data_IF_532619699285
#
_entry.id   IF_532619699285
#
_cell.length_a   1.000
_cell.length_b   1.000
_cell.length_c   1.000
_cell.angle_alpha   90.00
_cell.angle_beta   90.00
_cell.angle_gamma   90.00
#
_symmetry.space_group_name_H-M   'P 1'
#
loop_
_entity.id
_entity.type
_entity.pdbx_description
1 polymer ?
#
# COMPACT_ATOMS: atom_id res chain seq x y z
N UNK A 1 -35.56 -17.73 -2.42
CA UNK A 1 -34.44 -17.34 -3.31
C UNK A 1 -32.98 -17.45 -2.50
N UNK A 2 -32.17 -18.15 -3.15
CA UNK A 2 -31.10 -18.56 -2.51
C UNK A 2 -30.35 -17.45 -2.26
N UNK A 3 -29.79 -16.85 -1.48
CA UNK A 3 -28.87 -16.03 -1.13
C UNK A 3 -27.49 -17.01 -1.64
N UNK A 4 -27.01 -17.06 -2.57
CA UNK A 4 -25.57 -17.73 -2.90
C UNK A 4 -24.82 -16.86 -2.30
N UNK A 5 -24.08 -17.44 -1.02
CA UNK A 5 -23.07 -17.19 -0.14
C UNK A 5 -22.05 -16.87 -1.20
N UNK A 6 -21.15 -15.75 -1.11
CA UNK A 6 -20.43 -14.90 -2.00
C UNK A 6 -19.46 -15.82 -1.52
N UNK A 7 -17.92 -16.98 -2.18
CA UNK A 7 -17.54 -17.96 -1.53
C UNK A 7 -16.52 -16.78 -1.42
N UNK A 8 -15.49 -16.71 -0.27
CA UNK A 8 -14.44 -15.43 0.13
C UNK A 8 -13.96 -15.45 -1.35
N UNK A 9 -13.22 -14.49 -1.96
CA UNK A 9 -12.56 -14.49 -3.06
C UNK A 9 -11.20 -15.02 -1.92
N UNK A 10 -10.05 -16.13 -3.25
CA UNK A 10 -9.52 -16.44 -2.64
C UNK A 10 -8.41 -14.73 -2.64
N UNK A 11 -8.15 -14.36 -1.71
CA UNK A 11 -7.26 -13.09 -1.36
C UNK A 11 -5.94 -13.32 -1.19
N UNK A 12 -5.54 -12.98 -2.37
CA UNK A 12 -4.15 -12.36 -2.41
C UNK A 12 -2.88 -13.21 -1.96
N UNK A 13 -2.47 -13.72 -2.57
CA UNK A 13 -0.96 -14.19 -1.99
C UNK A 13 -0.55 -13.14 -2.91
N UNK A 14 0.54 -11.79 -1.66
CA UNK A 14 0.41 -10.40 -2.46
C UNK A 14 2.07 -11.01 -3.42
N UNK A 15 1.46 -11.02 -4.92
CA UNK A 15 2.19 -10.98 -6.11
C UNK A 15 2.76 -9.53 -6.10
N UNK A 16 4.02 -9.32 -6.99
CA UNK A 16 4.63 -8.38 -6.95
C UNK A 16 4.16 -7.17 -8.31
N UNK A 17 2.55 -6.30 -7.24
CA UNK A 17 2.29 -5.74 -8.36
C UNK A 17 2.93 -4.75 -9.44
N UNK A 18 2.80 -4.29 -10.50
CA UNK A 18 3.18 -3.96 -11.80
C UNK A 18 2.74 -2.41 -12.19
N UNK A 19 3.36 -1.44 -12.63
CA UNK A 19 3.18 -0.52 -13.09
C UNK A 19 1.88 -0.83 -14.42
N UNK A 20 0.74 0.20 -14.18
CA UNK A 20 0.03 0.11 -15.92
C UNK A 20 0.55 0.61 -17.31
N UNK A 21 1.72 1.51 -16.86
CA UNK A 21 2.49 2.01 -17.63
C UNK A 21 3.80 0.67 -18.14
N UNK A 22 4.28 1.08 -19.21
CA UNK A 22 5.63 0.19 -19.60
C UNK A 22 6.87 1.12 -19.11
N UNK A 23 7.59 0.40 -18.69
CA UNK A 23 9.07 1.27 -18.38
C UNK A 23 10.11 1.09 -19.15
N UNK A 24 10.82 2.27 -19.23
CA UNK A 24 11.98 1.88 -19.85
C UNK A 24 13.02 0.85 -18.91
N UNK A 25 13.87 0.29 -19.77
CA UNK A 25 14.61 -0.43 -19.11
C UNK A 25 15.77 0.04 -18.73
N UNK A 26 16.58 1.08 -18.99
CA UNK A 26 17.74 1.84 -18.71
C UNK A 26 17.69 2.73 -17.46
N UNK A 27 16.44 3.81 -17.44
CA UNK A 27 16.17 3.97 -16.67
C UNK A 27 15.48 3.58 -15.72
N UNK A 28 14.09 2.75 -16.01
CA UNK A 28 13.21 2.76 -15.09
C UNK A 28 12.02 3.72 -14.86
N UNK A 29 12.41 4.62 -15.45
CA UNK A 29 10.92 5.22 -15.54
C UNK A 29 10.00 4.84 -16.62
N UNK A 30 8.67 5.42 -15.85
CA UNK A 30 7.24 4.88 -17.11
C UNK A 30 7.77 5.66 -18.37
N UNK A 31 7.13 5.42 -19.69
CA UNK A 31 7.28 5.84 -20.51
C UNK A 31 5.63 5.71 -20.96
N UNK A 32 5.58 6.77 -21.98
CA UNK A 32 3.80 6.99 -22.32
C UNK A 32 3.13 6.05 -23.19
N UNK A 33 3.23 4.84 -22.74
CA UNK A 33 2.48 3.31 -23.42
C UNK A 33 1.77 2.27 -22.51
N UNK A 34 1.17 2.35 -22.10
CA UNK A 34 0.18 1.53 -21.10
C UNK A 34 0.45 -0.22 -21.68
N UNK A 35 0.65 -1.05 -20.63
CA UNK A 35 0.98 -1.96 -20.67
C UNK A 35 -0.77 -2.92 -21.15
N UNK A 36 -0.42 -3.89 -22.29
CA UNK A 36 -1.40 -4.64 -23.02
C UNK A 36 -2.29 -5.60 -21.63
N UNK A 37 -3.63 -5.20 -21.42
CA UNK A 37 -4.52 -5.25 -20.45
C UNK A 37 -4.47 -5.02 -19.46
N UNK A 38 -3.91 -3.49 -18.98
CA UNK A 38 -3.89 -2.85 -17.90
C UNK A 38 -4.87 -1.39 -18.17
N UNK A 39 -5.27 -1.49 -19.19
CA UNK A 39 -6.38 0.17 -19.49
C UNK A 39 -7.83 -0.20 -18.81
N UNK A 40 -8.06 -0.68 -18.00
CA UNK A 40 -8.76 -0.85 -16.86
C UNK A 40 -8.68 0.11 -15.93
N UNK A 41 -7.01 0.19 -15.01
CA UNK A 41 -6.76 0.92 -14.64
C UNK A 41 -7.00 2.55 -14.46
N UNK A 42 -7.25 3.14 -16.16
CA UNK A 42 -7.76 4.25 -16.04
C UNK A 42 -9.22 4.31 -16.73
N UNK A 43 -10.05 3.33 -16.19
CA UNK A 43 -11.17 3.36 -16.67
C UNK A 43 -11.98 3.22 -15.42
N UNK A 44 -12.38 4.68 -14.71
CA UNK A 44 -13.05 4.90 -13.29
C UNK A 44 -14.53 4.07 -12.93
N UNK A 45 -14.94 3.41 -14.13
CA UNK A 45 -15.99 2.57 -13.98
C UNK A 45 -15.12 1.20 -13.53
N UNK A 46 -14.42 0.81 -14.11
CA UNK A 46 -13.24 -0.74 -13.52
C UNK A 46 -12.82 -0.57 -12.65
N UNK A 47 -11.94 0.46 -11.94
CA UNK A 47 -10.96 0.55 -10.89
C UNK A 47 -11.31 1.71 -9.76
N UNK A 48 -10.83 1.18 -8.55
CA UNK A 48 -10.76 2.38 -7.50
C UNK A 48 -9.26 2.67 -7.82
N UNK A 49 -9.28 3.75 -7.37
CA UNK A 49 -7.64 4.55 -7.10
C UNK A 49 -7.43 5.13 -6.07
N UNK A 50 -6.72 3.97 -5.11
CA UNK A 50 -6.32 4.28 -3.45
C UNK A 50 -5.05 4.62 -3.30
N UNK A 51 -4.57 5.16 -2.10
CA UNK A 51 -3.44 5.42 -1.88
C UNK A 51 -2.41 4.39 -1.30
N UNK A 52 -1.33 4.52 -1.99
CA UNK A 52 -0.36 3.64 -1.63
C UNK A 52 0.51 4.10 -0.72
N UNK A 53 0.32 3.53 0.67
CA UNK A 53 1.02 3.71 1.45
C UNK A 53 2.45 2.90 2.14
N UNK A 54 3.16 3.76 2.48
CA UNK A 54 4.52 2.85 2.84
C UNK A 54 4.59 2.40 4.27
N UNK A 55 4.23 1.62 4.38
CA UNK A 55 4.70 0.64 5.76
C UNK A 55 5.20 -1.01 5.84
N UNK A 56 5.36 -1.83 6.87
CA UNK A 56 5.45 -2.94 6.38
C UNK A 56 4.01 -3.81 6.32
N UNK A 57 3.95 -4.26 5.06
CA UNK A 57 3.20 -5.59 4.95
C UNK A 57 2.84 -6.68 5.80
N UNK A 58 1.18 -6.61 6.39
CA UNK A 58 1.59 -7.49 7.56
C UNK A 58 -0.17 -8.12 6.87
N UNK A 59 -0.42 -9.37 7.65
CA UNK A 59 -1.32 -10.03 7.37
C UNK A 59 -1.64 -10.43 8.74
N UNK A 60 -3.23 -10.63 8.79
CA UNK A 60 -3.93 -11.42 9.54
C UNK A 60 -5.13 -12.23 9.52
N UNK A 61 -4.52 -13.46 9.69
CA UNK A 61 -5.39 -14.61 9.79
C UNK A 61 -6.33 -14.38 11.09
N UNK A 62 -7.65 -14.67 11.13
CA UNK A 62 -8.80 -14.86 12.42
C UNK A 62 -9.24 -16.43 11.98
N UNK A 63 -9.55 -17.24 13.19
CA UNK A 63 -10.24 -18.82 13.14
C UNK A 63 -10.48 -19.12 14.76
N UNK A 64 -11.65 -19.02 14.63
CA UNK A 64 -12.49 -19.26 15.54
C UNK A 64 -12.33 -17.69 17.00
N UNK A 65 -12.07 -16.92 16.17
CA UNK A 65 -11.88 -15.63 17.20
C UNK A 65 -10.45 -15.46 17.71
N UNK A 66 -9.39 -16.44 17.59
CA UNK A 66 -7.99 -16.12 17.47
C UNK A 66 -7.59 -15.18 16.47
N UNK A 67 -6.67 -14.87 16.59
CA UNK A 67 -5.76 -13.51 15.66
C UNK A 67 -4.55 -14.26 15.52
N UNK A 68 -4.07 -14.60 14.50
CA UNK A 68 -2.75 -14.07 14.52
C UNK A 68 -2.22 -13.59 12.70
N UNK A 69 -1.05 -12.81 13.63
CA UNK A 69 -0.24 -12.28 13.03
C UNK A 69 1.07 -12.77 11.95
N UNK A 70 0.62 -12.13 10.85
CA UNK A 70 2.07 -12.31 10.10
C UNK A 70 2.99 -11.15 9.43
N UNK A 71 4.23 -11.02 9.52
CA UNK A 71 4.43 -9.74 8.76
C UNK A 71 5.51 -10.58 7.67
N UNK A 72 5.65 -9.50 6.13
CA UNK A 72 6.05 -9.81 5.30
C UNK A 72 7.29 -9.76 5.28
N UNK A 73 8.08 -11.06 4.93
CA UNK A 73 9.51 -11.51 4.92
C UNK A 73 9.90 -10.71 3.91
N UNK A 74 11.21 -9.56 3.66
CA UNK A 74 11.29 -9.00 2.34
C UNK A 74 12.24 -9.90 1.77
N UNK A 75 13.02 -10.78 2.53
CA UNK A 75 14.03 -11.89 1.36
C UNK A 75 13.35 -12.96 1.10
N UNK A 76 12.86 -13.56 1.46
CA UNK A 76 11.74 -14.40 0.73
C UNK A 76 10.56 -14.77 0.46
N UNK A 77 10.26 -13.42 0.30
CA UNK A 77 8.72 -12.73 0.00
C UNK A 77 7.64 -13.75 0.42
N UNK A 78 7.56 -14.27 1.45
CA UNK A 78 7.01 -14.90 2.25
C UNK A 78 6.03 -14.27 3.38
N UNK A 79 5.53 -14.82 4.44
CA UNK A 79 5.38 -14.30 5.61
C UNK A 79 5.88 -15.41 6.60
N UNK A 80 5.99 -14.14 7.75
CA UNK A 80 6.54 -15.10 8.90
C UNK A 80 5.49 -15.00 10.10
N UNK A 81 4.91 -15.35 10.70
CA UNK A 81 4.37 -15.46 11.94
C UNK A 81 5.17 -14.63 12.71
N UNK A 82 4.25 -13.63 13.58
CA UNK A 82 4.95 -12.67 14.38
C UNK A 82 4.80 -13.28 15.77
N UNK A 83 5.63 -13.50 16.24
CA UNK A 83 5.76 -14.02 17.80
C UNK A 83 5.36 -13.21 18.67
N UNK A 84 5.25 -13.34 19.83
CA UNK A 84 4.75 -12.62 20.79
C UNK A 84 6.07 -12.65 21.84
N UNK A 85 6.38 -10.74 22.28
CA UNK A 85 7.84 -11.27 23.02
C UNK A 85 8.88 -10.82 22.16
N UNK A 86 8.63 -11.32 20.70
CA UNK A 86 10.04 -10.89 20.09
C UNK A 86 10.10 -8.99 20.12
N UNK A 87 10.91 -8.38 20.10
CA UNK A 87 10.68 -6.56 20.15
C UNK A 87 11.25 -6.33 18.65
N UNK A 88 11.91 -6.87 17.62
CA UNK A 88 11.10 -6.69 16.30
C UNK A 88 9.78 -6.91 15.92
N UNK A 89 9.21 -7.10 16.95
CA UNK A 89 7.54 -7.03 16.02
C UNK A 89 6.63 -6.25 16.70
N UNK A 90 7.20 -5.70 17.86
CA UNK A 90 6.76 -5.04 18.90
C UNK A 90 5.78 -4.27 18.08
N UNK A 91 6.14 -3.04 17.56
CA UNK A 91 5.25 -1.57 16.20
C UNK A 91 3.98 -2.41 15.81
N UNK A 92 4.60 -3.78 15.25
CA UNK A 92 3.83 -4.19 13.83
C UNK A 92 2.39 -4.62 15.29
N UNK A 93 2.89 -5.30 16.36
CA UNK A 93 2.04 -6.09 17.21
C UNK A 93 1.12 -4.65 17.70
N UNK A 94 1.57 -3.55 18.05
CA UNK A 94 0.96 -2.75 18.63
C UNK A 94 -0.23 -2.24 17.74
N UNK A 95 0.31 -1.73 16.31
CA UNK A 95 -0.54 -0.98 15.36
C UNK A 95 -2.15 -2.37 15.14
N UNK A 96 -1.56 -3.87 15.01
CA UNK A 96 -2.92 -4.76 15.25
C UNK A 96 -3.67 -4.35 16.15
N UNK A 97 -3.06 -4.72 17.50
CA UNK A 97 -3.50 -4.43 18.64
C UNK A 97 -4.53 -3.19 18.52
N UNK A 98 -3.99 -1.85 17.83
CA UNK A 98 -4.94 -1.11 18.14
C UNK A 98 -6.39 -0.63 17.32
N UNK A 99 -5.98 -1.23 15.88
CA UNK A 99 -6.87 -1.78 15.07
C UNK A 99 -8.24 -2.80 15.22
N UNK A 100 -7.63 -4.01 16.16
CA UNK A 100 -8.50 -4.76 16.83
C UNK A 100 -9.55 -4.15 17.96
N UNK A 101 -8.73 -3.13 18.78
CA UNK A 101 -9.63 -2.63 19.82
C UNK A 101 -10.47 -1.18 19.68
N UNK A 102 -10.16 -0.65 18.35
CA UNK A 102 -10.99 0.08 17.56
C UNK A 102 -12.12 -0.31 17.03
N UNK A 103 -12.09 -1.57 16.75
CA UNK A 103 -13.63 -2.14 16.26
C UNK A 103 -14.86 -1.97 17.27
N UNK A 104 -15.84 -2.22 16.81
CA UNK A 104 -17.31 -2.13 17.20
C UNK A 104 -17.47 -3.80 17.18
N UNK A 105 -16.77 -4.57 16.47
CA UNK A 105 -17.11 -5.88 16.14
C UNK A 105 -16.10 -6.43 15.57
N UNK A 106 -15.91 -7.80 16.59
CA UNK A 106 -14.96 -8.88 15.87
C UNK A 106 -14.29 -9.07 14.43
N UNK A 107 -13.43 -9.42 13.70
CA UNK A 107 -13.82 -10.16 12.67
C UNK A 107 -14.13 -11.16 12.47
N UNK A 108 -14.71 -11.56 11.32
CA UNK A 108 -15.16 -13.21 11.17
C UNK A 108 -13.73 -13.74 10.47
N UNK A 109 -14.26 -14.92 10.62
CA UNK A 109 -12.67 -15.87 10.40
C UNK A 109 -12.56 -15.88 8.88
N UNK A 110 -11.36 -15.68 8.52
CA UNK A 110 -11.29 -15.60 7.07
C UNK A 110 -9.12 -14.69 7.56
N UNK A 111 -8.75 -14.72 6.07
CA UNK A 111 -7.91 -13.84 5.93
C UNK A 111 -7.55 -12.38 5.61
N UNK A 112 -6.77 -11.61 6.29
CA UNK A 112 -7.08 -10.04 5.93
C UNK A 112 -5.30 -9.17 5.80
N UNK A 113 -5.34 -8.64 4.84
CA UNK A 113 -4.30 -8.10 4.28
C UNK A 113 -4.43 -6.24 4.95
N UNK A 114 -3.14 -5.94 4.95
CA UNK A 114 -2.94 -4.64 5.49
C UNK A 114 -1.58 -4.02 5.50
N UNK A 115 -1.28 -3.06 6.01
CA UNK A 115 0.02 -2.28 6.36
C UNK A 115 -0.23 -1.90 7.60
N UNK A 116 1.34 -1.90 8.17
CA UNK A 116 1.12 -1.42 9.62
C UNK A 116 2.02 0.00 9.25
N UNK A 117 1.49 1.09 10.03
CA UNK A 117 2.13 2.19 9.37
C UNK A 117 2.13 2.65 11.02
N UNK A 118 3.29 3.78 11.29
CA UNK A 118 3.75 4.75 12.63
C UNK A 118 4.93 4.83 13.01
N UNK A 119 5.13 5.37 14.22
CA UNK A 119 6.50 5.61 14.41
C UNK A 119 7.58 4.27 14.38
N UNK A 120 9.03 4.41 14.26
CA UNK A 120 9.62 3.60 13.89
C UNK A 120 9.21 2.26 12.98
N UNK A 121 8.08 2.50 12.25
CA UNK A 121 7.84 1.11 10.65
C UNK A 121 8.57 2.52 9.50
N UNK A 122 9.26 2.04 8.68
CA UNK A 122 9.90 2.53 7.65
C UNK A 122 9.87 4.58 7.61
N UNK A 123 10.54 4.77 8.79
CA UNK A 123 10.78 5.99 9.39
C UNK A 123 9.54 7.01 9.33
N UNK A 124 8.14 6.52 9.87
CA UNK A 124 7.49 7.57 9.73
C UNK A 124 6.78 8.03 8.84
N UNK A 125 6.69 7.78 7.51
CA UNK A 125 7.02 9.15 6.61
C UNK A 125 5.41 9.51 6.59
N UNK A 126 4.64 9.73 7.31
CA UNK A 126 3.43 10.14 7.33
C UNK A 126 3.55 10.71 8.77
N UNK A 127 4.27 11.43 9.68
CA UNK A 127 4.13 11.92 11.06
C UNK A 127 2.91 11.05 11.60
N UNK A 128 2.75 9.79 11.93
CA UNK A 128 1.73 9.50 12.65
C UNK A 128 2.52 9.15 14.35
N UNK A 129 1.66 9.57 14.84
CA UNK A 129 1.65 9.57 16.83
C UNK A 129 1.35 8.25 17.31
N UNK A 130 0.52 7.12 16.13
CA UNK A 130 0.39 6.05 17.10
C UNK A 130 0.80 5.27 15.72
N UNK A 131 0.50 3.82 16.29
CA UNK A 131 0.86 2.70 15.23
C UNK A 131 -0.54 2.35 15.08
N UNK A 132 -1.13 2.35 13.71
CA UNK A 132 -2.09 1.49 13.14
C UNK A 132 -2.18 1.15 12.13
N UNK A 133 -2.97 -0.13 11.95
CA UNK A 133 -2.84 -1.38 10.61
C UNK A 133 -3.96 -0.61 10.12
N UNK A 134 -3.32 -0.49 8.87
CA UNK A 134 -4.69 0.01 7.50
C UNK A 134 -4.94 -1.31 6.48
N UNK A 135 -6.24 -1.15 6.54
CA UNK A 135 -6.93 -2.39 5.84
C UNK A 135 -6.66 -1.87 4.16
N UNK A 136 -6.48 -2.98 3.58
CA UNK A 136 -6.60 -2.56 1.84
C UNK A 136 -7.79 -2.65 1.11
N UNK A 137 -8.83 -3.44 1.84
CA UNK A 137 -9.96 -3.30 0.94
C UNK A 137 -10.65 -1.79 1.19
N UNK A 138 -11.11 -1.70 0.00
CA UNK A 138 -11.79 -0.33 0.18
C UNK A 138 -13.17 0.05 0.85
N UNK A 139 -12.48 0.21 2.10
CA UNK A 139 -13.86 0.48 2.90
C UNK A 139 -14.05 1.39 4.38
N UNK A 140 -14.94 2.04 4.45
CA UNK A 140 -14.99 3.05 5.80
C UNK A 140 -13.79 2.61 6.84
N UNK A 141 -13.05 3.00 7.22
CA UNK A 141 -11.95 2.54 8.16
C UNK A 141 -11.01 1.53 7.60
N UNK A 142 -10.74 1.60 5.87
CA UNK A 142 -9.58 0.31 5.07
C UNK A 142 -8.79 2.01 4.38
N UNK A 143 -8.42 1.28 3.25
CA UNK A 143 -8.06 2.63 2.42
C UNK A 143 -8.63 3.70 1.82
N UNK A 144 -8.25 4.81 1.86
CA UNK A 144 -8.86 5.71 1.42
C UNK A 144 -8.94 5.41 -0.18
N UNK A 145 -9.94 6.13 -0.74
CA UNK A 145 -9.92 6.21 -2.27
C UNK A 145 -9.83 7.85 -2.87
N UNK A 146 -9.28 8.00 -3.43
CA UNK A 146 -8.42 9.33 -4.11
C UNK A 146 -10.30 9.41 -5.51
N UNK A 147 -10.73 10.91 -4.94
CA UNK A 147 -11.61 10.68 -5.82
C UNK A 147 -11.36 11.96 -6.72
N UNK A 148 -10.77 12.89 -6.77
CA UNK A 148 -10.15 13.72 -7.72
C UNK A 148 -8.55 13.85 -8.34
N UNK A 149 -9.31 12.32 -9.19
CA UNK A 149 -7.98 11.74 -10.16
C UNK A 149 -7.61 11.99 -11.71
N UNK A 150 -7.29 11.90 -12.60
CA UNK A 150 -7.02 11.97 -14.27
C UNK A 150 -8.40 11.13 -14.31
N UNK A 151 -9.56 10.95 -15.21
CA UNK A 151 -10.17 10.34 -16.00
C UNK A 151 -9.97 10.15 -17.22
N UNK A 152 -9.12 10.04 -17.58
CA UNK A 152 -8.17 9.52 -18.75
C UNK A 152 -7.06 8.43 -18.81
N UNK A 153 -7.07 8.29 -19.89
CA UNK A 153 -5.32 7.52 -20.15
C UNK A 153 -3.83 8.04 -20.38
N UNK A 154 -4.13 9.76 -20.47
CA UNK A 154 -3.22 10.56 -20.81
C UNK A 154 -1.96 10.31 -20.19
N UNK A 155 -0.58 9.75 -20.40
CA UNK A 155 0.33 9.19 -19.37
C UNK A 155 0.84 11.08 -19.15
N UNK A 156 1.10 12.10 -19.04
CA UNK A 156 1.18 13.30 -18.54
C UNK A 156 0.55 13.91 -17.54
N UNK A 157 -0.63 13.54 -17.71
CA UNK A 157 -1.97 13.70 -16.51
C UNK A 157 -1.77 13.28 -15.26
N UNK A 158 -1.71 12.04 -15.78
CA UNK A 158 -1.14 10.83 -14.03
C UNK A 158 0.00 11.50 -13.65
N UNK A 159 1.47 11.40 -14.87
CA UNK A 159 2.71 11.80 -14.69
C UNK A 159 3.02 13.45 -13.43
N UNK A 160 1.90 14.15 -13.95
CA UNK A 160 1.56 15.49 -13.38
C UNK A 160 1.33 15.14 -12.00
N UNK A 161 -0.27 14.62 -12.06
CA UNK A 161 -1.09 14.58 -10.74
C UNK A 161 -0.39 13.42 -9.88
N UNK A 162 0.16 12.53 -10.48
CA UNK A 162 1.17 11.23 -9.07
C UNK A 162 2.36 12.03 -8.67
N UNK A 163 3.23 13.19 -9.05
CA UNK A 163 3.66 13.74 -8.65
C UNK A 163 3.69 15.02 -7.44
N UNK A 164 1.87 15.81 -7.73
CA UNK A 164 1.57 16.54 -7.07
C UNK A 164 0.82 15.82 -5.71
N UNK A 165 0.77 14.52 -5.66
CA UNK A 165 -0.31 13.93 -4.53
C UNK A 165 0.41 14.23 -3.44
N UNK A 166 -0.46 14.77 -2.52
CA UNK A 166 -0.43 14.67 -1.23
C UNK A 166 -0.95 13.32 -0.43
N UNK A 167 -0.51 12.94 0.87
CA UNK A 167 -1.28 11.78 1.38
C UNK A 167 -2.68 11.82 1.89
N UNK A 168 -3.70 11.62 2.05
CA UNK A 168 -5.01 11.12 2.46
C UNK A 168 -5.07 11.37 4.26
N UNK A 169 -3.58 10.14 4.71
CA UNK A 169 -3.27 9.99 6.17
C UNK A 169 -2.94 11.26 6.72
N UNK A 170 -1.82 12.09 6.18
CA UNK A 170 -1.45 13.51 6.20
C UNK A 170 -1.21 14.18 5.50
N UNK A 171 -1.98 15.51 5.47
CA UNK A 171 -1.97 16.20 4.03
C UNK A 171 -1.22 16.94 4.16
N UNK A 172 0.22 17.07 4.90
CA UNK A 172 1.04 17.87 5.21
C UNK A 172 2.58 17.02 4.59
N UNK A 173 2.44 15.82 4.13
CA UNK A 173 3.43 15.02 3.04
C UNK A 173 2.85 14.37 2.23
N UNK A 174 3.99 14.39 1.50
CA UNK A 174 3.91 13.58 0.09
C UNK A 174 3.04 12.16 0.03
N UNK A 175 2.41 11.79 -0.69
CA UNK A 175 1.91 10.03 -1.01
C UNK A 175 2.76 9.64 -1.49
N UNK A 176 3.22 8.23 -1.13
CA UNK A 176 4.12 7.16 -2.64
C UNK A 176 3.54 7.38 -3.75
N UNK A 177 2.53 7.15 -3.59
CA UNK A 177 1.49 7.29 -5.40
C UNK A 177 0.69 6.76 -4.81
N UNK A 178 -0.20 5.39 -6.33
CA UNK A 178 -1.56 4.71 -6.11
C UNK A 178 -1.52 3.90 -6.08
N UNK A 179 -2.42 3.14 -5.73
CA UNK A 179 -2.79 1.44 -5.96
C UNK A 179 -3.99 1.54 -6.90
N UNK A 180 -4.29 0.93 -7.93
CA UNK A 180 -5.36 1.14 -8.46
C UNK A 180 -5.89 -0.98 -8.22
N UNK A 181 -7.24 -0.60 -7.46
CA UNK A 181 -7.70 -1.93 -7.52
C UNK A 181 -8.89 -2.45 -8.68
N UNK A 182 -8.76 -3.15 -9.09
CA UNK A 182 -9.72 -3.96 -10.17
C UNK A 182 -11.25 -4.49 -9.31
N UNK A 183 -12.05 -3.53 -9.37
CA UNK A 183 -13.74 -3.49 -8.75
C UNK A 183 -14.08 -5.35 -9.22
N UNK A 184 -14.18 -5.75 -9.78
CA UNK A 184 -14.29 -7.15 -10.39
C UNK A 184 -13.36 -8.16 -10.19
N UNK A 185 -12.29 -8.00 -10.12
CA UNK A 185 -12.05 -9.39 -9.97
C UNK A 185 -10.69 -9.00 -9.00
N UNK A 186 -10.56 -7.77 -8.38
CA UNK A 186 -9.64 -7.86 -7.17
C UNK A 186 -8.06 -7.17 -8.02
N UNK A 187 -7.52 -7.68 -9.16
CA UNK A 187 -6.56 -7.98 -9.61
C UNK A 187 -5.85 -5.97 -9.04
N UNK A 188 -4.36 -5.66 -9.23
CA UNK A 188 -3.78 -4.44 -8.75
C UNK A 188 -2.44 -3.97 -9.47
N UNK A 189 -2.84 -2.74 -9.53
CA UNK A 189 -1.67 -1.94 -10.31
C UNK A 189 -0.85 -1.37 -9.22
N UNK A 190 0.37 -0.73 -9.44
CA UNK A 190 0.69 0.69 -8.61
C UNK A 190 1.53 1.58 -9.90
N UNK A 191 1.32 3.12 -9.13
CA UNK A 191 2.10 3.54 -9.50
C UNK A 191 2.67 4.62 -8.46
N UNK A 192 4.05 4.78 -8.59
CA UNK A 192 4.86 5.51 -7.29
C UNK A 192 5.64 6.60 -8.05
N UNK A 193 5.96 8.47 -6.96
CA UNK A 193 6.52 9.02 -7.85
C UNK A 193 7.82 8.94 -8.24
N UNK A 194 8.66 7.89 -7.93
CA UNK A 194 9.91 7.47 -7.93
C UNK A 194 10.13 7.02 -9.66
N UNK A 195 8.52 6.24 -10.17
CA UNK A 195 8.40 5.83 -11.48
C UNK A 195 8.37 6.91 -12.40
N UNK A 196 8.38 8.07 -12.03
CA UNK A 196 8.07 9.52 -13.31
C UNK A 196 9.51 10.00 -13.14
N UNK A 197 9.85 10.16 -11.64
CA UNK A 197 11.05 10.91 -11.75
C UNK A 197 12.06 10.02 -10.49
N UNK A 198 13.17 10.27 -10.68
CA UNK A 198 14.25 9.26 -10.00
C UNK A 198 14.77 10.16 -9.00
N UNK A 199 14.33 11.61 -8.51
CA UNK A 199 14.61 12.60 -7.73
C UNK A 199 13.72 11.89 -6.05
N UNK A 200 12.76 11.60 -6.42
CA UNK A 200 11.78 10.49 -5.78
C UNK A 200 12.28 8.91 -5.13
N UNK A 201 13.61 8.68 -5.66
CA UNK A 201 14.09 7.25 -5.31
C UNK A 201 14.49 7.46 -3.81
N UNK A 202 13.60 6.43 -2.82
CA UNK A 202 14.10 6.44 -1.51
C UNK A 202 15.88 6.42 -1.57
N UNK A 203 16.20 5.86 -2.17
CA UNK A 203 17.96 5.04 -2.48
C UNK A 203 18.95 6.78 -2.43
N UNK A 204 17.94 7.08 -3.60
CA UNK A 204 18.84 8.01 -3.70
C UNK A 204 18.62 9.54 -2.83
N UNK A 205 17.01 9.82 -2.14
CA UNK A 205 17.39 10.69 -1.19
C UNK A 205 18.18 10.30 0.45
N UNK A 206 17.98 8.91 0.45
CA UNK A 206 19.03 8.12 2.08
C UNK A 206 20.32 8.93 1.52
N UNK A 207 21.00 8.51 0.49
CA UNK A 207 22.26 8.87 -0.03
C UNK A 207 22.36 10.12 -0.15
N UNK A 208 21.95 11.04 -0.30
CA UNK A 208 22.11 12.34 -0.27
C UNK A 208 21.89 13.12 1.01
N UNK A 209 20.83 12.39 1.77
CA UNK A 209 20.98 12.73 3.14
C UNK A 209 22.00 12.65 4.30
N UNK A 210 22.98 11.41 3.86
CA UNK A 210 23.93 10.90 4.49
C UNK A 210 25.18 11.18 3.91
N UNK A 211 25.55 11.98 3.01
CA UNK A 211 26.30 12.90 2.27
C UNK A 211 26.35 14.21 3.38
N UNK A 212 25.19 14.74 3.19
CA UNK A 212 25.14 16.01 4.05
C UNK A 212 25.46 16.33 5.44
N UNK A 213 24.85 15.02 5.81
CA UNK A 213 25.42 14.90 7.50
C UNK A 213 26.94 14.34 7.59
N UNK A 214 27.86 14.25 6.23
CA UNK A 214 29.33 13.87 6.85
C UNK A 214 30.15 15.30 5.91
N UNK A 215 29.74 16.04 5.75
CA UNK A 215 30.19 17.13 4.91
C UNK A 215 30.14 18.71 6.09
N UNK A 216 29.16 18.10 7.40
CA UNK A 216 29.00 18.86 8.48
C UNK A 216 29.79 18.39 9.56
N UNK A 217 30.52 17.48 9.65
CA UNK A 217 31.15 16.76 11.05
C UNK A 217 32.61 17.49 10.46
#
# INVERSE_FOLDING_TARGET
MNRKSVENPKFLEFEKMFPPFLRDMETGLCIPQIAEGWEWCFDPTQSYVLEKVDGENTKIVVSNGVYEVFARNQKTKGYVKVELGNPSYKYLMQGVANFIASRKKTLKDGVYFGEVLGENIQNNPYNLTSHLWYDFRPFKGGVEAYKDYPKTSNFEDWKEWVLSLQSLLNPEVEAEGVIFLNKEDGRMAKLRKDMFDLSYDKRTIAYAKAKKKNVSK
#
